data_IF_719326899356
#
_entry.id   IF_719326899356
#
_cell.length_a   1.000
_cell.length_b   1.000
_cell.length_c   1.000
_cell.angle_alpha   90.00
_cell.angle_beta   90.00
_cell.angle_gamma   90.00
#
_symmetry.space_group_name_H-M   'P 1'
#
loop_
_entity.id
_entity.type
_entity.pdbx_description
1 polymer ?
#
# COMPACT_ATOMS: atom_id res chain seq x y z
N UNK A 1 22.14 4.78 4.66
CA UNK A 1 21.25 5.22 4.60
C UNK A 1 21.32 6.89 5.04
N UNK A 2 21.53 7.23 5.96
CA UNK A 2 22.06 8.35 6.54
C UNK A 2 22.44 9.55 5.38
N UNK A 3 23.33 9.07 4.63
CA UNK A 3 24.39 10.29 3.66
C UNK A 3 23.00 9.97 2.79
N UNK A 4 22.24 9.37 2.23
CA UNK A 4 21.58 9.40 1.13
C UNK A 4 20.31 10.11 1.39
N UNK A 5 19.54 10.40 2.52
CA UNK A 5 18.75 11.24 3.39
C UNK A 5 18.93 12.31 3.40
N UNK A 6 20.53 12.91 3.79
CA UNK A 6 20.97 13.78 4.00
C UNK A 6 21.03 14.59 2.83
N UNK A 7 21.65 14.17 1.52
CA UNK A 7 21.41 14.42 0.13
C UNK A 7 20.63 14.45 0.18
N UNK A 8 19.37 13.95 -0.26
CA UNK A 8 17.67 14.55 -0.27
C UNK A 8 17.29 15.32 0.36
N UNK A 9 17.90 15.74 0.86
CA UNK A 9 16.89 16.94 2.32
C UNK A 9 17.25 18.25 1.46
N UNK A 10 19.03 18.03 1.61
CA UNK A 10 19.82 19.45 1.16
C UNK A 10 19.16 19.65 -0.40
N UNK A 11 19.00 18.58 -1.21
CA UNK A 11 18.10 18.87 -2.92
C UNK A 11 16.59 19.49 -2.68
N UNK A 12 15.56 19.05 -1.86
CA UNK A 12 14.86 19.54 -1.76
C UNK A 12 14.21 21.15 -1.08
N UNK A 13 15.17 21.21 -0.26
CA UNK A 13 15.52 22.45 0.44
C UNK A 13 16.17 23.73 -0.34
N UNK A 14 16.48 23.24 -1.01
CA UNK A 14 16.90 23.72 -2.53
C UNK A 14 16.10 24.12 -3.61
N UNK A 15 15.59 23.19 -4.19
CA UNK A 15 14.42 23.40 -4.92
C UNK A 15 13.08 24.11 -4.20
N UNK A 16 12.92 24.12 -3.42
CA UNK A 16 11.75 24.84 -2.66
C UNK A 16 12.02 26.64 -2.67
N UNK A 17 13.17 26.63 -2.13
CA UNK A 17 14.35 28.09 -1.84
C UNK A 17 14.04 28.83 -3.41
N UNK A 18 14.19 27.99 -4.76
CA UNK A 18 13.85 28.36 -5.83
C UNK A 18 12.62 28.78 -6.39
N UNK A 19 11.62 28.31 -5.39
CA UNK A 19 10.29 28.58 -6.14
C UNK A 19 9.18 29.23 -5.33
N UNK A 20 9.43 29.75 -4.14
CA UNK A 20 9.08 30.49 -2.90
C UNK A 20 9.83 31.76 -2.63
N UNK A 21 9.11 32.68 -2.42
CA UNK A 21 9.37 33.84 -1.94
C UNK A 21 9.85 33.64 -0.51
N UNK A 22 10.97 34.82 -0.38
CA UNK A 22 11.60 35.05 1.32
C UNK A 22 10.44 35.15 2.40
N UNK A 23 9.57 35.87 2.72
CA UNK A 23 8.68 35.36 3.50
C UNK A 23 7.89 34.29 3.83
N UNK A 24 7.21 33.34 2.90
CA UNK A 24 6.88 31.93 2.91
C UNK A 24 8.02 31.40 3.31
N UNK A 25 9.46 31.56 2.81
CA UNK A 25 10.61 30.29 2.88
C UNK A 25 11.07 30.46 4.36
N UNK A 26 10.69 31.55 4.90
CA UNK A 26 11.09 31.86 6.67
C UNK A 26 10.01 30.83 7.35
N UNK A 27 8.56 30.59 7.28
CA UNK A 27 7.61 29.79 7.54
C UNK A 27 8.15 28.52 7.42
N UNK A 28 8.20 28.14 6.14
CA UNK A 28 8.31 26.48 5.74
C UNK A 28 9.66 26.00 6.14
N UNK A 29 11.09 26.49 6.38
CA UNK A 29 12.20 25.89 6.72
C UNK A 29 11.76 25.45 8.15
N UNK A 30 11.58 25.87 8.98
CA UNK A 30 11.68 24.84 10.37
C UNK A 30 10.48 24.04 10.00
N UNK A 31 9.55 23.95 9.21
CA UNK A 31 8.53 22.89 9.22
C UNK A 31 8.81 21.86 9.16
N UNK A 32 10.03 22.44 7.43
CA UNK A 32 10.21 21.07 6.89
C UNK A 32 11.74 20.47 7.55
N UNK A 33 12.59 21.43 8.45
CA UNK A 33 13.18 20.66 9.15
C UNK A 33 12.95 20.06 10.24
N UNK A 34 11.60 20.11 10.71
CA UNK A 34 11.05 19.18 11.42
C UNK A 34 10.64 18.14 11.34
N UNK A 35 10.11 17.69 9.62
CA UNK A 35 9.44 16.99 9.27
C UNK A 35 11.10 15.94 8.53
N UNK A 36 12.01 16.68 8.05
CA UNK A 36 13.38 15.67 8.14
C UNK A 36 13.96 15.23 9.55
N UNK A 37 13.57 15.43 10.71
CA UNK A 37 14.42 15.38 11.85
C UNK A 37 13.39 14.14 12.23
N UNK A 38 11.94 14.65 12.23
CA UNK A 38 11.09 13.58 12.70
C UNK A 38 11.41 12.24 11.84
N UNK A 39 11.75 12.53 10.64
CA UNK A 39 12.04 11.05 9.55
C UNK A 39 13.22 10.43 9.83
N UNK A 40 14.55 11.35 10.04
CA UNK A 40 16.10 10.64 10.44
C UNK A 40 15.80 10.22 12.30
N UNK A 41 14.90 10.56 12.84
CA UNK A 41 14.59 9.99 14.41
C UNK A 41 13.99 8.64 13.87
N UNK A 42 12.70 8.68 13.02
CA UNK A 42 12.21 7.25 13.04
C UNK A 42 13.34 5.81 12.50
N UNK A 43 13.48 6.82 11.08
CA UNK A 43 15.08 5.98 10.71
C UNK A 43 15.88 5.47 11.71
N UNK A 44 16.09 6.22 12.77
CA UNK A 44 17.39 6.14 13.56
C UNK A 44 16.59 5.08 14.51
N UNK A 45 15.27 5.19 15.06
CA UNK A 45 14.89 4.36 15.90
C UNK A 45 14.53 2.90 15.29
N UNK A 46 14.11 2.89 13.83
CA UNK A 46 14.29 1.87 13.29
C UNK A 46 15.57 1.36 13.28
N UNK A 47 16.52 1.55 13.25
CA UNK A 47 18.49 1.03 13.27
C UNK A 47 18.50 0.63 14.93
N UNK A 48 18.07 1.26 15.84
CA UNK A 48 18.47 1.05 17.50
C UNK A 48 17.15 0.00 18.14
N UNK A 49 16.52 -0.26 16.68
CA UNK A 49 15.85 -1.49 17.43
C UNK A 49 16.49 -2.82 17.08
N UNK A 50 17.43 -2.49 16.20
CA UNK A 50 18.09 -3.52 15.94
C UNK A 50 18.68 -3.90 16.72
N UNK A 51 18.83 -4.06 17.70
CA UNK A 51 19.83 -4.73 18.89
C UNK A 51 18.35 -5.96 19.70
N UNK A 52 17.84 -6.44 18.88
CA UNK A 52 17.33 -7.61 19.46
C UNK A 52 17.49 -8.81 18.00
N UNK A 53 17.64 -9.68 18.90
CA UNK A 53 17.96 -11.39 17.49
C UNK A 53 16.46 -12.02 17.29
N UNK A 54 15.75 -10.70 16.87
CA UNK A 54 14.22 -11.35 16.26
C UNK A 54 14.46 -11.93 15.50
N UNK A 55 14.71 -13.56 15.41
CA UNK A 55 14.49 -14.67 13.79
C UNK A 55 13.40 -13.99 12.97
N UNK A 56 13.91 -13.80 11.88
CA UNK A 56 13.12 -13.59 10.84
C UNK A 56 12.35 -14.61 10.33
N UNK A 57 10.78 -14.47 9.83
CA UNK A 57 10.12 -15.49 9.33
C UNK A 57 9.21 -15.12 7.69
N UNK A 58 9.00 -15.14 7.07
CA UNK A 58 8.84 -15.25 5.88
C UNK A 58 7.32 -15.13 5.61
N UNK A 59 6.99 -14.28 5.34
CA UNK A 59 4.92 -14.24 4.87
C UNK A 59 4.80 -15.75 4.30
N UNK A 60 5.16 -16.02 3.28
CA UNK A 60 5.03 -17.43 2.14
C UNK A 60 5.80 -18.30 3.29
N UNK A 61 6.89 -18.03 4.54
CA UNK A 61 6.94 -19.33 5.34
C UNK A 61 5.64 -20.16 6.09
N UNK A 62 4.82 -19.34 5.91
CA UNK A 62 3.63 -19.36 7.20
C UNK A 62 2.74 -20.15 6.75
N UNK A 63 2.22 -21.64 6.87
CA UNK A 63 1.25 -22.18 7.33
C UNK A 63 -0.48 -21.53 6.20
N UNK A 64 -0.83 -22.36 5.78
CA UNK A 64 -2.38 -21.85 5.66
C UNK A 64 -3.02 -22.09 6.89
N UNK A 65 -2.83 -23.20 7.42
CA UNK A 65 -3.75 -23.89 9.00
C UNK A 65 -3.28 -23.25 10.41
N UNK A 66 -1.88 -22.13 9.97
CA UNK A 66 -1.24 -21.40 11.10
C UNK A 66 -1.89 -20.30 11.06
N UNK A 67 -2.38 -19.58 9.80
CA UNK A 67 -2.90 -18.13 9.31
C UNK A 67 -3.62 -17.49 10.42
N UNK A 68 -4.63 -18.26 10.91
CA UNK A 68 -6.00 -17.31 11.48
C UNK A 68 -5.82 -18.02 12.56
N UNK A 69 -5.41 -19.06 13.48
CA UNK A 69 -4.43 -19.38 14.62
C UNK A 69 -3.24 -18.16 15.05
N UNK A 70 -2.97 -17.91 14.36
CA UNK A 70 -1.30 -16.93 14.26
C UNK A 70 -1.82 -15.56 14.68
N UNK A 71 -2.63 -14.85 13.75
CA UNK A 71 -2.94 -13.78 13.77
C UNK A 71 -4.44 -13.25 14.11
N UNK A 72 -5.11 -14.32 14.70
CA UNK A 72 -6.51 -14.07 15.37
C UNK A 72 -7.61 -13.82 14.23
N UNK A 73 -7.02 -14.49 12.76
CA UNK A 73 -7.93 -14.02 11.68
C UNK A 73 -9.28 -15.14 11.94
N UNK A 74 -10.10 -14.22 11.76
CA UNK A 74 -11.74 -15.70 11.57
C UNK A 74 -12.25 -15.16 10.11
N UNK A 75 -12.78 -15.84 9.76
CA UNK A 75 -13.65 -15.75 8.39
C UNK A 75 -15.11 -15.24 9.07
N UNK A 76 -15.63 -14.15 8.47
CA UNK A 76 -16.68 -13.37 8.43
C UNK A 76 -18.26 -14.46 8.66
N UNK A 77 -19.45 -14.00 8.90
CA UNK A 77 -20.32 -14.53 8.65
C UNK A 77 -20.81 -14.77 6.87
N UNK A 78 -20.22 -14.13 6.26
CA UNK A 78 -20.42 -13.93 4.93
C UNK A 78 -19.20 -15.44 3.93
N UNK A 79 -18.62 -16.05 4.50
CA UNK A 79 -17.76 -16.89 4.17
C UNK A 79 -16.39 -15.94 3.80
N UNK A 80 -16.19 -15.03 4.11
CA UNK A 80 -14.65 -13.85 3.85
C UNK A 80 -15.22 -13.68 2.24
N UNK A 81 -16.22 -14.22 1.71
CA UNK A 81 -16.95 -13.77 0.14
C UNK A 81 -17.52 -12.84 -0.28
N UNK A 82 -16.73 -11.03 -0.18
CA UNK A 82 -17.40 -10.12 -0.96
C UNK A 82 -18.33 -10.33 -2.36
N UNK A 83 -19.50 -10.18 -2.33
CA UNK A 83 -20.65 -10.72 -3.33
C UNK A 83 -20.38 -9.64 -3.87
N UNK A 84 -20.04 -9.09 -5.10
CA UNK A 84 -20.43 -7.79 -5.85
C UNK A 84 -21.52 -7.96 -6.51
N UNK A 85 -22.52 -7.13 -6.59
CA UNK A 85 -24.05 -7.38 -6.93
C UNK A 85 -23.78 -6.91 -8.39
N UNK A 86 -24.75 -6.80 -9.35
CA UNK A 86 -24.71 -6.44 -10.72
C UNK A 86 -24.90 -4.49 -10.45
N UNK A 87 -25.29 -4.39 -9.67
CA UNK A 87 -25.08 -2.85 -9.55
C UNK A 87 -23.64 -1.76 -9.23
N UNK A 88 -22.69 -2.85 -8.02
CA UNK A 88 -21.69 -2.43 -7.52
C UNK A 88 -20.82 -2.79 -9.20
N UNK A 89 -21.01 -3.08 -10.41
CA UNK A 89 -20.26 -3.42 -11.60
C UNK A 89 -20.43 -2.06 -12.24
N UNK A 90 -19.03 -1.40 -12.38
CA UNK A 90 -18.92 -0.57 -13.73
C UNK A 90 -18.75 -0.79 -14.91
N UNK A 91 -18.66 -0.18 -15.78
CA UNK A 91 -18.92 -0.24 -16.91
C UNK A 91 -17.27 -0.10 -17.28
N UNK A 92 -17.01 -0.70 -18.00
CA UNK A 92 -15.54 -0.76 -18.47
C UNK A 92 -15.17 0.03 -19.23
N UNK A 93 -14.30 1.60 -19.27
CA UNK A 93 -13.99 2.46 -19.99
C UNK A 93 -13.28 1.81 -21.25
N UNK A 94 -13.33 2.89 -22.35
CA UNK A 94 -13.07 2.37 -23.02
C UNK A 94 -12.12 2.55 -23.72
N UNK A 95 -10.88 3.05 -23.03
CA UNK A 95 -9.33 3.67 -22.89
C UNK A 95 -9.14 1.72 -22.07
N UNK A 96 -9.49 1.45 -21.39
CA UNK A 96 -9.14 0.30 -20.33
C UNK A 96 -9.14 -0.64 -21.58
N UNK A 97 -10.64 -0.64 -22.48
CA UNK A 97 -10.74 -2.20 -22.99
C UNK A 97 -9.36 -1.86 -24.20
N UNK A 98 -9.36 -1.07 -24.92
CA UNK A 98 -8.03 -0.95 -25.71
C UNK A 98 -6.70 -0.88 -25.11
N UNK A 99 -6.33 -0.49 -23.77
CA UNK A 99 -5.07 -1.06 -23.49
C UNK A 99 -4.83 -2.51 -22.98
N UNK A 100 -5.90 -2.80 -22.77
CA UNK A 100 -6.18 -4.74 -22.42
C UNK A 100 -5.94 -5.68 -23.09
N UNK A 101 -6.20 -5.01 -24.75
CA UNK A 101 -6.20 -5.49 -25.59
C UNK A 101 -4.79 -5.32 -26.64
N UNK A 102 -4.15 -4.21 -26.29
CA UNK A 102 -2.89 -3.66 -26.72
C UNK A 102 -1.88 -4.76 -25.90
N UNK A 103 -2.13 -5.01 -24.31
CA UNK A 103 -1.72 -5.89 -23.85
C UNK A 103 -1.78 -6.90 -24.80
N UNK A 104 -2.77 -7.59 -24.56
CA UNK A 104 -3.11 -9.17 -25.21
C UNK A 104 -2.31 -9.63 -26.35
N UNK A 105 -2.26 -8.02 -27.52
CA UNK A 105 -1.34 -8.60 -28.79
C UNK A 105 -0.15 -8.64 -28.85
N UNK A 106 1.25 -7.91 -27.65
CA UNK A 106 2.01 -7.72 -27.55
C UNK A 106 2.71 -9.09 -26.90
N UNK A 107 1.96 -9.70 -26.22
CA UNK A 107 2.00 -10.89 -25.73
C UNK A 107 1.80 -12.20 -26.24
N UNK A 108 1.00 -11.91 -27.24
CA UNK A 108 0.26 -13.12 -28.12
C UNK A 108 1.68 -14.38 -28.51
N UNK A 109 1.31 -15.34 -27.96
CA UNK A 109 2.27 -16.83 -27.97
C UNK A 109 3.46 -16.61 -27.23
N UNK A 110 3.71 -15.70 -25.93
CA UNK A 110 4.21 -15.56 -24.61
C UNK A 110 3.99 -16.50 -23.92
N UNK A 111 4.03 -17.40 -23.02
CA UNK A 111 4.09 -17.74 -21.84
C UNK A 111 3.37 -17.11 -20.69
N UNK A 112 2.04 -17.39 -20.26
CA UNK A 112 1.70 -16.84 -19.46
C UNK A 112 2.08 -16.61 -17.92
N UNK A 113 2.66 -15.66 -17.23
CA UNK A 113 3.41 -15.71 -16.25
C UNK A 113 2.79 -14.76 -15.66
N UNK A 114 3.33 -14.23 -14.40
CA UNK A 114 3.09 -13.61 -13.30
C UNK A 114 3.43 -11.62 -13.27
N UNK A 115 4.27 -11.48 -14.41
CA UNK A 115 4.74 -10.36 -14.93
C UNK A 115 3.43 -9.73 -15.78
N UNK A 116 2.65 -10.58 -16.78
CA UNK A 116 1.52 -10.29 -17.80
C UNK A 116 0.25 -10.35 -16.81
N UNK A 117 0.13 -11.40 -15.60
CA UNK A 117 -1.29 -10.55 -14.84
C UNK A 117 -1.09 -9.42 -14.27
N UNK A 118 0.33 -9.00 -13.88
CA UNK A 118 0.39 -8.12 -12.73
C UNK A 118 0.31 -6.35 -14.00
N UNK A 119 0.80 -6.79 -15.17
CA UNK A 119 0.21 -5.52 -16.52
C UNK A 119 -0.87 -5.24 -16.46
N UNK A 120 -1.66 -5.97 -16.58
CA UNK A 120 -3.19 -6.62 -16.96
C UNK A 120 -3.63 -5.78 -15.47
N UNK A 121 -3.38 -5.97 -13.94
CA UNK A 121 -3.97 -5.50 -13.05
C UNK A 121 -3.56 -4.05 -13.02
N UNK A 122 -2.51 -3.51 -13.38
CA UNK A 122 -1.67 -2.20 -13.41
C UNK A 122 -2.79 -1.53 -14.22
N UNK A 123 -3.07 -1.96 -15.47
CA UNK A 123 -3.78 -1.55 -16.86
C UNK A 123 -5.15 -0.83 -15.53
N UNK A 124 -5.46 -1.94 -15.03
CA UNK A 124 -6.80 -1.56 -14.10
C UNK A 124 -6.77 -0.85 -13.26
N UNK A 125 -6.03 -0.87 -12.74
CA UNK A 125 -5.94 0.01 -10.68
C UNK A 125 -5.58 1.12 -11.54
N UNK A 126 -4.96 1.48 -12.35
CA UNK A 126 -4.78 2.78 -13.03
C UNK A 126 -5.42 3.59 -13.61
N UNK A 127 -7.01 2.71 -14.49
CA UNK A 127 -7.60 3.14 -15.08
C UNK A 127 -8.66 3.62 -14.25
N UNK A 128 -8.99 3.02 -13.52
CA UNK A 128 -9.93 2.99 -12.21
C UNK A 128 -9.53 4.12 -11.42
N UNK A 129 -8.46 4.16 -10.78
CA UNK A 129 -7.90 5.42 -9.97
C UNK A 129 -7.95 6.91 -10.61
N UNK A 130 -7.48 6.95 -11.75
CA UNK A 130 -7.34 7.82 -12.40
C UNK A 130 -8.93 8.67 -12.96
N UNK A 131 -9.53 7.27 -13.11
CA UNK A 131 -11.50 8.52 -13.98
C UNK A 131 -11.94 8.36 -12.39
N UNK A 132 -11.80 7.91 -11.25
CA UNK A 132 -12.12 8.24 -9.76
C UNK A 132 -11.94 9.72 -9.51
N UNK A 133 -10.22 9.92 -9.42
CA UNK A 133 -9.98 11.20 -9.22
C UNK A 133 -10.17 12.27 -10.17
N UNK A 134 -10.42 11.82 -11.33
CA UNK A 134 -11.22 13.19 -12.26
C UNK A 134 -12.54 13.59 -11.84
N UNK A 135 -13.25 12.73 -11.85
CA UNK A 135 -14.85 12.29 -11.64
C UNK A 135 -14.64 13.55 -10.59
N UNK A 136 -14.05 13.19 -9.44
CA UNK A 136 -14.39 13.87 -8.08
C UNK A 136 -13.44 15.21 -8.27
N UNK A 137 -12.87 15.50 -9.00
CA UNK A 137 -12.35 17.06 -9.40
C UNK A 137 -13.01 17.65 -10.21
N UNK A 138 -13.43 16.80 -10.98
CA UNK A 138 -14.71 17.95 -11.80
C UNK A 138 -16.13 18.17 -10.95
N UNK A 139 -16.87 17.25 -10.03
CA UNK A 139 -17.38 17.19 -9.39
C UNK A 139 -17.49 18.51 -7.88
N UNK A 140 -16.04 18.90 -7.59
CA UNK A 140 -16.24 19.31 -6.41
C UNK A 140 -16.25 21.24 -7.10
N UNK A 141 -16.57 21.79 -8.17
CA UNK A 141 -17.60 22.84 -8.69
C UNK A 141 -18.91 22.96 -7.77
N UNK A 142 -19.32 21.66 -7.14
CA UNK A 142 -20.70 21.83 -6.61
C UNK A 142 -20.95 21.14 -5.29
N UNK A 143 -19.86 20.79 -3.99
CA UNK A 143 -20.00 20.77 -2.93
C UNK A 143 -19.03 20.16 -2.36
N UNK A 144 -18.79 20.93 -0.83
CA UNK A 144 -17.61 20.90 0.05
C UNK A 144 -18.36 19.59 0.94
N UNK A 145 -17.73 18.15 0.72
CA UNK A 145 -17.59 16.78 1.38
C UNK A 145 -16.26 16.98 2.18
N UNK A 146 -16.75 16.50 3.97
CA UNK A 146 -15.41 16.03 4.14
C UNK A 146 -14.40 15.47 4.05
N UNK A 147 -12.80 15.83 4.37
CA UNK A 147 -11.70 15.33 4.21
C UNK A 147 -11.63 13.63 3.94
N UNK A 148 -12.16 12.88 4.66
CA UNK A 148 -11.94 11.58 4.80
C UNK A 148 -13.13 10.52 3.73
N UNK A 149 -13.85 10.93 3.17
CA UNK A 149 -14.42 10.64 2.21
C UNK A 149 -13.94 10.73 0.80
N UNK A 150 -13.03 11.26 0.82
CA UNK A 150 -12.62 11.81 -0.74
C UNK A 150 -11.72 10.87 -1.62
N UNK A 151 -12.20 10.60 -2.69
CA UNK A 151 -11.01 9.77 -3.73
C UNK A 151 -9.72 10.38 -3.56
N UNK A 152 -9.19 11.32 -3.35
CA UNK A 152 -8.08 12.21 -3.44
C UNK A 152 -7.83 11.06 -2.20
N UNK A 153 -7.91 11.21 -1.05
CA UNK A 153 -7.09 10.55 -0.21
C UNK A 153 -6.68 9.10 -0.41
N UNK A 154 -7.28 7.96 -1.43
CA UNK A 154 -6.83 7.06 -1.67
C UNK A 154 -5.57 7.04 -2.67
N UNK A 155 -4.54 6.15 -1.65
CA UNK A 155 -3.46 6.03 -2.97
C UNK A 155 -2.91 4.81 -2.89
N UNK A 156 -2.59 4.08 -4.06
CA UNK A 156 -1.75 2.97 -4.74
C UNK A 156 -0.34 3.12 -4.37
N UNK A 157 -0.02 2.17 -3.53
CA UNK A 157 1.67 1.87 -3.85
C UNK A 157 1.83 0.61 -4.25
N UNK A 158 2.81 0.34 -5.07
CA UNK A 158 3.65 -0.44 -5.47
C UNK A 158 4.78 -1.32 -4.41
N UNK A 159 4.74 -2.73 -4.37
CA UNK A 159 6.21 -3.65 -4.03
C UNK A 159 6.62 -3.19 -2.57
N UNK A 160 5.60 -2.72 -1.44
CA UNK A 160 5.68 -2.38 -0.41
C UNK A 160 6.30 -3.51 0.65
N UNK A 161 7.49 -3.12 1.44
CA UNK A 161 7.94 -4.06 2.42
C UNK A 161 7.12 -4.18 3.60
N UNK A 162 6.73 -5.43 4.02
CA UNK A 162 5.74 -5.35 5.34
C UNK A 162 7.14 -6.32 6.12
N UNK A 163 7.16 -5.42 7.56
CA UNK A 163 7.70 -6.16 8.91
C UNK A 163 6.94 -5.39 9.63
N UNK A 164 6.74 -7.06 10.82
CA UNK A 164 6.30 -6.82 12.17
C UNK A 164 6.38 -7.72 12.70
N UNK A 165 6.78 -7.59 14.27
CA UNK A 165 6.99 -8.29 14.82
C UNK A 165 5.63 -9.24 15.78
N UNK A 166 5.41 -9.78 15.82
CA UNK A 166 4.75 -11.17 16.30
C UNK A 166 5.00 -12.08 17.23
N UNK A 167 4.43 -11.66 18.10
CA UNK A 167 4.34 -13.41 18.91
C UNK A 167 3.28 -14.60 18.51
N UNK A 168 3.89 -15.86 18.30
CA UNK A 168 3.65 -16.88 17.78
C UNK A 168 3.05 -17.59 18.87
N UNK A 169 1.93 -18.39 18.93
CA UNK A 169 1.55 -19.20 19.99
C UNK A 169 2.12 -19.82 20.56
N UNK A 170 3.70 -20.82 20.14
CA UNK A 170 4.51 -20.79 20.78
C UNK A 170 5.13 -19.95 21.89
N UNK A 171 4.66 -18.59 22.12
CA UNK A 171 5.62 -17.52 22.41
C UNK A 171 6.24 -17.31 21.84
N UNK A 172 7.24 -17.40 21.42
CA UNK A 172 8.18 -17.07 20.30
C UNK A 172 7.92 -15.79 19.37
N UNK A 173 8.73 -14.69 19.54
CA UNK A 173 8.71 -13.53 19.10
C UNK A 173 9.66 -14.17 17.84
N UNK A 174 8.98 -13.30 16.80
CA UNK A 174 9.38 -13.16 15.00
C UNK A 174 9.10 -12.16 14.22
N UNK A 175 10.00 -11.37 13.66
CA UNK A 175 9.93 -10.65 12.47
C UNK A 175 9.46 -11.29 11.61
N UNK A 176 7.93 -10.81 11.53
CA UNK A 176 7.53 -11.78 10.06
C UNK A 176 7.78 -10.07 9.04
N UNK A 177 8.40 -11.20 7.92
CA UNK A 177 8.36 -10.25 6.89
C UNK A 177 7.71 -10.74 5.73
N UNK A 178 7.47 -9.98 4.84
CA UNK A 178 7.16 -9.80 3.33
C UNK A 178 7.09 -8.60 2.30
N UNK A 179 6.37 -8.89 1.07
CA UNK A 179 6.73 -7.78 -0.16
C UNK A 179 5.28 -7.72 -0.90
N UNK A 180 4.17 -6.48 -0.51
CA UNK A 180 2.79 -6.71 -0.84
C UNK A 180 2.97 -6.34 -2.80
N UNK A 181 2.39 -7.01 -3.44
CA UNK A 181 2.64 -6.72 -4.95
C UNK A 181 1.77 -5.32 -5.21
N UNK A 182 0.69 -5.48 -4.22
CA UNK A 182 -0.18 -3.59 -4.33
C UNK A 182 -0.74 -3.91 -2.96
N UNK A 183 -0.68 -2.43 -2.61
CA UNK A 183 -1.67 -1.68 -1.81
C UNK A 183 -2.31 -0.66 -1.61
N UNK A 184 -3.34 -0.77 -1.37
CA UNK A 184 -4.43 0.47 -1.31
C UNK A 184 -4.93 1.22 0.05
N UNK A 185 -4.56 2.06 0.19
CA UNK A 185 -4.73 3.16 1.81
C UNK A 185 -5.21 4.65 1.04
N UNK A 186 -6.20 5.07 2.12
CA UNK A 186 -7.15 6.39 2.15
C UNK A 186 -6.84 6.64 3.65
N UNK A 187 -7.04 7.69 3.72
CA UNK A 187 -6.83 8.62 4.43
C UNK A 187 -5.24 9.19 5.14
N UNK A 188 -4.64 9.85 5.91
CA UNK A 188 -3.22 10.48 6.03
C UNK A 188 -2.19 9.08 6.33
N UNK A 189 -1.52 9.18 6.13
CA UNK A 189 -0.42 8.07 5.88
C UNK A 189 -0.41 7.58 7.41
N UNK A 190 -0.20 8.58 8.47
CA UNK A 190 0.31 8.67 9.74
C UNK A 190 -0.84 8.01 10.95
N UNK A 191 -2.06 8.22 10.32
CA UNK A 191 -3.16 7.93 10.87
C UNK A 191 -4.03 6.89 10.09
N UNK A 192 -2.94 5.47 10.35
CA UNK A 192 -3.87 4.19 9.69
C UNK A 192 -5.23 3.65 10.28
N UNK A 193 -5.62 4.72 9.49
CA UNK A 193 -7.34 4.40 10.30
C UNK A 193 -8.53 3.55 9.12
N UNK A 194 -7.52 2.60 9.12
CA UNK A 194 -8.42 1.31 8.45
C UNK A 194 -9.01 1.42 7.00
N UNK A 195 -8.48 0.79 5.64
CA UNK A 195 -9.08 -0.24 4.79
C UNK A 195 -7.88 -0.16 3.62
N UNK A 196 -7.00 -1.45 4.05
CA UNK A 196 -6.18 -1.31 3.37
C UNK A 196 -6.31 -2.89 2.26
N UNK A 197 -6.51 -2.71 0.73
CA UNK A 197 -6.47 -3.45 -0.11
C UNK A 197 -5.18 -4.29 -0.48
N UNK A 198 -4.73 -5.40 0.06
CA UNK A 198 -4.24 -6.18 -0.70
C UNK A 198 -4.42 -6.95 -1.71
N UNK A 199 -3.80 -6.93 -2.72
CA UNK A 199 -4.08 -7.82 -4.06
C UNK A 199 -2.72 -8.46 -4.36
N UNK A 200 -2.50 -9.50 -4.23
CA UNK A 200 -1.20 -10.54 -4.55
C UNK A 200 -1.83 -11.31 -6.24
N UNK A 201 -0.64 -10.86 -7.42
CA UNK A 201 -0.66 -11.61 -8.55
C UNK A 201 -0.25 -13.00 -7.87
N UNK A 202 -0.93 -13.93 -8.49
CA UNK A 202 -0.65 -15.28 -8.76
C UNK A 202 -0.66 -15.78 -10.57
N UNK A 203 0.13 -16.54 -10.73
CA UNK A 203 0.11 -17.50 -11.90
C UNK A 203 -1.35 -18.06 -11.79
N UNK A 204 -2.25 -18.22 -13.62
CA UNK A 204 -3.61 -18.68 -13.18
C UNK A 204 -3.43 -20.24 -12.34
N UNK A 205 -4.59 -20.93 -11.94
CA UNK A 205 -4.59 -22.12 -11.06
C UNK A 205 -3.69 -21.60 -9.47
N UNK A 206 -3.16 -20.73 -8.89
CA UNK A 206 -2.57 -20.90 -7.96
C UNK A 206 -3.11 -19.69 -7.09
N UNK A 207 -3.95 -20.08 -5.57
CA UNK A 207 -4.37 -19.34 -5.04
C UNK A 207 -3.65 -18.19 -3.48
N UNK A 208 -3.70 -17.22 -3.91
CA UNK A 208 -2.79 -16.50 -3.03
C UNK A 208 -3.49 -16.17 -1.85
N UNK A 209 -4.51 -16.63 -0.94
CA UNK A 209 -5.05 -16.40 -0.01
C UNK A 209 -4.49 -16.14 1.30
N UNK A 210 -3.83 -17.47 1.67
CA UNK A 210 -3.39 -17.36 2.99
C UNK A 210 -2.19 -16.42 3.04
N UNK A 211 -1.38 -16.34 1.83
CA UNK A 211 -0.49 -14.64 1.69
C UNK A 211 -1.08 -13.63 1.86
N UNK A 212 -2.03 -13.16 1.49
CA UNK A 212 -2.95 -12.32 1.30
C UNK A 212 -4.07 -11.77 3.06
N UNK A 213 -4.09 -13.22 3.58
CA UNK A 213 -4.52 -13.20 4.84
C UNK A 213 -3.66 -12.91 6.19
N UNK A 214 -2.01 -13.36 5.86
CA UNK A 214 -1.18 -13.08 6.21
C UNK A 214 -0.67 -11.35 6.75
N UNK A 215 -0.76 -10.87 5.44
CA UNK A 215 -0.58 -9.39 4.92
C UNK A 215 -1.78 -8.72 5.82
N UNK A 216 -2.89 -9.00 5.69
CA UNK A 216 -4.25 -8.21 6.64
C UNK A 216 -3.77 -8.35 8.02
N UNK A 217 -3.61 -9.94 8.76
CA UNK A 217 -3.01 -9.52 9.94
C UNK A 217 -2.16 -8.69 10.34
N UNK A 218 -0.84 -8.61 9.17
CA UNK A 218 0.42 -7.70 9.48
C UNK A 218 -0.65 -6.17 10.14
N UNK A 219 -1.62 -5.82 9.28
CA UNK A 219 -1.75 -4.78 9.09
C UNK A 219 -2.68 -4.16 10.51
N UNK A 220 -3.83 -5.23 11.20
CA UNK A 220 -4.49 -5.37 12.15
C UNK A 220 -3.72 -5.23 13.99
N UNK A 221 -2.85 -5.55 13.95
CA UNK A 221 -1.72 -5.11 15.36
C UNK A 221 -1.13 -3.83 15.32
N UNK A 222 -0.86 -2.97 14.10
CA UNK A 222 -0.38 -1.37 14.30
C UNK A 222 -1.40 -1.04 14.39
N UNK A 223 -2.80 -1.48 14.78
CA UNK A 223 -3.87 -0.49 15.60
C UNK A 223 -4.12 -1.32 17.11
N UNK A 224 -3.44 -1.38 17.98
CA UNK A 224 -3.65 -1.46 19.16
C UNK A 224 -4.20 -0.09 19.59
N UNK A 225 -5.40 -0.30 20.07
CA UNK A 225 -6.55 1.03 20.66
C UNK A 225 -5.67 1.19 22.26
#
# INVERSE_FOLDING_TARGET
MEVIINRLEVRIKAAISRSVGEQKKNELDPELSKHFDLAKKESRQEQQGQGSSCPHKAVTSIKPEDVEKTFGISIDSTGGNWTLSAKDRVAIPQHLREALRDIDIVIEGAPLNEAHTRARIDAVLFSTLAAAKREERSNQNRMSSSSTQSVRSVHLQFEKDMKMEWTFPNKKRWLVTGRTDYSLWYGEPGQMEANLVVCEAKSKGVMGVDQTLVYMGQYTDYMVF
#
